data_IF_588564270359
#
_entry.id   IF_588564270359
#
_cell.length_a   1.000
_cell.length_b   1.000
_cell.length_c   1.000
_cell.angle_alpha   90.00
_cell.angle_beta   90.00
_cell.angle_gamma   90.00
#
_symmetry.space_group_name_H-M   'P 1'
#
loop_
_entity.id
_entity.type
_entity.pdbx_description
1 polymer ?
#
# COMPACT_ATOMS: atom_id res chain seq x y z
N UNK A 1 -9.32 -1.57 -13.72
CA UNK A 1 -10.06 -2.67 -14.01
C UNK A 1 -9.46 -3.73 -13.93
N UNK A 2 -10.12 -4.72 -13.33
CA UNK A 2 -9.24 -6.09 -12.76
C UNK A 2 -8.82 -7.11 -14.09
N UNK A 3 -8.30 -7.59 -14.30
CA UNK A 3 -7.66 -8.57 -15.40
C UNK A 3 -8.66 -9.59 -15.17
N UNK A 4 -9.43 -10.11 -16.55
CA UNK A 4 -10.21 -11.71 -16.11
C UNK A 4 -8.56 -12.87 -16.61
N UNK A 5 -8.49 -13.70 -15.50
CA UNK A 5 -9.73 -14.21 -15.01
C UNK A 5 -10.08 -13.92 -13.63
N UNK A 6 -9.14 -12.84 -13.14
CA UNK A 6 -8.90 -12.31 -11.53
C UNK A 6 -10.14 -11.16 -11.32
N UNK A 7 -10.74 -11.25 -10.97
CA UNK A 7 -11.75 -10.62 -10.04
C UNK A 7 -10.97 -9.27 -8.84
N UNK A 8 -11.90 -8.13 -9.30
CA UNK A 8 -11.21 -6.97 -8.82
C UNK A 8 -10.62 -6.79 -7.16
N UNK A 9 -10.29 -6.51 -7.00
CA UNK A 9 -9.69 -6.33 -5.33
C UNK A 9 -10.15 -5.32 -4.81
N UNK A 10 -11.01 -4.88 -3.66
CA UNK A 10 -10.66 -3.50 -2.70
C UNK A 10 -9.75 -3.68 -1.17
N UNK A 11 -9.37 -2.61 -0.97
CA UNK A 11 -8.62 -2.18 0.29
C UNK A 11 -9.10 -1.68 1.23
N UNK A 12 -8.80 -1.64 2.54
CA UNK A 12 -9.61 -0.36 3.61
C UNK A 12 -7.86 -0.46 4.21
N UNK A 13 -7.27 0.47 4.59
CA UNK A 13 -6.07 0.50 4.93
C UNK A 13 -5.53 1.88 5.79
N UNK A 14 -5.51 1.47 6.82
CA UNK A 14 -4.70 2.78 7.73
C UNK A 14 -3.17 2.63 7.49
N UNK A 15 -2.89 3.69 6.97
CA UNK A 15 -1.61 4.37 6.68
C UNK A 15 -1.18 5.65 7.36
N UNK A 16 0.19 5.75 7.75
CA UNK A 16 1.10 6.58 8.50
C UNK A 16 2.66 7.12 7.12
N UNK A 17 2.60 8.27 7.88
CA UNK A 17 4.73 8.42 7.27
C UNK A 17 5.21 8.97 7.81
N UNK A 18 6.61 9.10 7.50
CA UNK A 18 7.29 9.63 8.67
C UNK A 18 8.35 10.19 7.41
N UNK A 19 8.67 11.28 7.92
CA UNK A 19 10.25 12.23 7.25
C UNK A 19 11.56 11.90 8.32
N UNK A 20 12.29 11.67 7.99
CA UNK A 20 13.61 11.46 8.29
C UNK A 20 14.53 12.23 7.61
N UNK A 21 14.26 13.08 6.50
CA UNK A 21 15.04 13.85 6.20
C UNK A 21 15.32 13.01 4.73
N UNK A 22 16.75 12.89 4.54
CA UNK A 22 17.40 11.75 3.83
C UNK A 22 16.23 10.26 3.07
N UNK A 23 15.83 9.75 4.06
CA UNK A 23 14.50 8.88 3.82
C UNK A 23 13.21 9.39 4.11
N UNK A 24 11.90 8.74 3.26
CA UNK A 24 10.71 9.13 3.61
C UNK A 24 10.23 7.89 3.48
N UNK A 25 9.24 7.59 4.39
CA UNK A 25 8.34 6.49 4.85
C UNK A 25 6.83 5.82 4.28
N UNK A 26 6.36 5.98 3.26
CA UNK A 26 4.68 5.53 3.23
C UNK A 26 4.58 4.41 3.90
N UNK A 27 3.60 4.04 5.03
CA UNK A 27 3.45 2.34 5.46
C UNK A 27 2.21 2.03 5.97
N UNK A 28 1.71 1.26 5.57
CA UNK A 28 0.23 0.70 6.46
C UNK A 28 -0.27 -0.26 5.89
N UNK A 29 -1.17 -0.82 6.63
CA UNK A 29 -1.85 -2.57 6.93
C UNK A 29 -3.48 -2.56 6.43
N UNK A 30 -4.02 -3.17 6.05
CA UNK A 30 -5.60 -3.34 6.30
C UNK A 30 -5.97 -3.15 7.25
N UNK A 31 -7.37 -2.36 8.07
CA UNK A 31 -7.95 -2.29 8.63
C UNK A 31 -9.84 -2.52 8.84
N UNK A 32 -10.12 -3.30 9.66
CA UNK A 32 -11.62 -3.13 9.64
C UNK A 32 -12.15 -1.77 10.00
N UNK A 33 -13.06 -0.80 9.35
CA UNK A 33 -14.02 0.28 9.49
C UNK A 33 -15.38 -0.20 8.95
N UNK A 34 -15.96 -0.04 10.30
CA UNK A 34 -17.03 -0.03 10.15
C UNK A 34 -18.03 0.63 9.09
N UNK A 35 -17.81 2.10 8.69
CA UNK A 35 -18.45 2.57 7.88
C UNK A 35 -17.92 1.96 6.37
N UNK A 36 -16.60 1.06 6.11
CA UNK A 36 -16.56 0.71 4.60
C UNK A 36 -16.64 -1.10 4.98
N UNK A 37 -17.78 -1.99 5.09
CA UNK A 37 -17.92 -3.22 4.82
C UNK A 37 -17.40 -3.83 3.25
N UNK A 38 -17.32 -5.07 2.51
CA UNK A 38 -17.25 -5.46 1.53
C UNK A 38 -17.67 -4.87 0.52
N UNK A 39 -17.27 -4.85 -0.48
CA UNK A 39 -18.07 -3.89 -1.62
C UNK A 39 -18.68 -5.57 -2.63
N UNK A 40 -19.82 -4.86 -2.95
CA UNK A 40 -20.37 -6.31 -4.25
C UNK A 40 -19.25 -5.86 -5.55
N UNK A 41 -19.03 -6.97 -6.04
CA UNK A 41 -18.42 -7.09 -7.46
C UNK A 41 -16.85 -6.78 -6.86
N UNK A 42 -16.19 -7.15 -5.53
CA UNK A 42 -14.66 -6.86 -5.21
C UNK A 42 -15.01 -7.97 -4.28
N UNK A 43 -13.32 -8.63 -4.37
CA UNK A 43 -12.91 -9.63 -3.38
C UNK A 43 -12.18 -8.09 -1.82
N UNK A 44 -12.49 -8.51 -0.81
CA UNK A 44 -11.67 -7.94 0.50
C UNK A 44 -10.43 -8.39 0.37
N UNK A 45 -9.37 -7.82 -0.24
CA UNK A 45 -7.87 -8.30 0.17
C UNK A 45 -7.47 -7.71 1.17
N UNK A 46 -6.29 -8.44 1.73
CA UNK A 46 -5.73 -8.00 3.17
C UNK A 46 -4.64 -7.43 2.79
N UNK A 47 -4.13 -6.26 2.54
CA UNK A 47 -2.56 -5.78 3.19
C UNK A 47 -1.81 -6.10 4.26
N UNK A 48 -1.33 -6.92 4.54
CA UNK A 48 -0.55 -6.98 5.75
C UNK A 48 0.83 -6.29 6.08
N UNK A 49 0.69 -6.01 5.03
CA UNK A 49 1.98 -4.65 5.30
C UNK A 49 2.13 -4.04 3.82
N UNK A 50 1.87 -3.02 3.38
CA UNK A 50 2.08 -1.93 2.43
C UNK A 50 3.17 -1.10 2.45
N UNK A 51 4.27 -0.42 2.01
CA UNK A 51 5.09 0.20 2.46
C UNK A 51 6.11 1.15 1.03
N UNK A 52 6.06 1.95 1.12
CA UNK A 52 7.18 2.91 0.28
C UNK A 52 8.33 3.16 0.88
N UNK A 53 9.22 2.94 0.67
CA UNK A 53 10.82 3.38 1.40
C UNK A 53 11.17 4.64 -0.26
N UNK A 54 11.50 5.92 0.15
CA UNK A 54 11.75 6.57 -0.95
C UNK A 54 13.62 7.02 0.07
N UNK A 55 14.81 7.02 -1.24
CA UNK A 55 15.76 7.27 -0.47
C UNK A 55 16.43 8.56 -1.28
N UNK A 56 16.81 9.57 -0.83
CA UNK A 56 17.36 10.56 -1.52
C UNK A 56 18.94 10.02 -1.90
N UNK A 57 19.44 10.33 -3.67
CA UNK A 57 20.61 9.63 -3.92
C UNK A 57 21.81 10.35 -3.41
N UNK A 58 21.75 11.51 -2.55
CA UNK A 58 22.80 12.08 -2.01
C UNK A 58 23.19 13.34 -2.57
N UNK A 59 24.13 13.67 -3.29
CA UNK A 59 24.22 15.30 -3.72
C UNK A 59 23.69 15.08 -5.12
N UNK A 60 23.32 13.80 -5.93
CA UNK A 60 22.45 13.60 -7.20
C UNK A 60 21.09 13.53 -7.39
N UNK A 61 20.42 14.77 -8.42
CA UNK A 61 18.79 15.26 -8.80
C UNK A 61 18.01 14.15 -8.19
N UNK A 62 18.35 12.86 -7.81
CA UNK A 62 17.33 11.42 -7.83
C UNK A 62 17.10 11.19 -6.37
N UNK A 63 16.12 10.12 -6.66
CA UNK A 63 15.72 9.85 -5.69
C UNK A 63 15.50 7.83 -6.00
N UNK A 64 16.01 7.19 -4.82
CA UNK A 64 15.30 5.37 -5.09
C UNK A 64 13.98 5.07 -4.50
N UNK A 65 13.26 4.88 -5.19
CA UNK A 65 11.64 4.37 -4.20
C UNK A 65 11.50 3.36 -4.38
N UNK A 66 11.83 2.37 -3.30
CA UNK A 66 11.51 0.53 -2.85
C UNK A 66 9.83 0.74 -2.60
N UNK A 67 8.97 -0.04 -3.39
CA UNK A 67 8.22 -0.59 -2.70
C UNK A 67 8.17 -2.06 -2.12
N UNK A 68 7.39 -2.12 -0.95
CA UNK A 68 7.48 -3.85 -0.54
C UNK A 68 5.67 -3.36 -0.11
N UNK A 69 5.15 -4.97 -0.32
CA UNK A 69 4.04 -5.42 -0.53
C UNK A 69 4.45 -6.78 0.41
N UNK A 70 3.37 -7.12 0.84
CA UNK A 70 2.84 -8.17 1.30
C UNK A 70 1.53 -8.27 1.79
N UNK A 71 0.75 -8.91 0.56
CA UNK A 71 -0.60 -8.80 0.33
C UNK A 71 -1.73 -10.10 0.09
N UNK A 72 -2.64 -10.64 0.73
CA UNK A 72 -3.14 -11.79 0.68
C UNK A 72 -4.44 -10.98 -0.45
N UNK A 73 -4.49 -11.66 -1.90
CA UNK A 73 -5.23 -11.27 -2.49
C UNK A 73 -6.72 -11.81 -2.21
N UNK A 74 -6.82 -12.84 -1.86
CA UNK A 74 -7.83 -14.48 -1.37
C UNK A 74 -8.19 -14.96 -2.61
#
# INVERSE_FOLDING_TARGET
AAMPPVRGRDFVMQRSWLDTGDEKMICGHSVCHQDYPPVKGYVRGTALLSAYLIRSNGDDDGCEITYISHTDPK
#
